data_IF_504946005300
#
_entry.id   IF_504946005300
#
_cell.length_a   1.000
_cell.length_b   1.000
_cell.length_c   1.000
_cell.angle_alpha   90.00
_cell.angle_beta   90.00
_cell.angle_gamma   90.00
#
_symmetry.space_group_name_H-M   'P 1'
#
loop_
_entity.id
_entity.type
_entity.pdbx_description
1 polymer ?
#
# COMPACT_ATOMS: atom_id res chain seq x y z
N UNK A 1 -16.78 5.45 -10.10
CA UNK A 1 -16.37 3.98 -10.65
C UNK A 1 -16.65 3.24 -9.00
N UNK A 2 -18.60 3.12 -9.07
CA UNK A 2 -18.87 1.91 -7.67
C UNK A 2 -18.95 0.28 -7.82
N UNK A 3 -17.99 0.15 -8.58
CA UNK A 3 -18.38 -1.68 -8.56
C UNK A 3 -17.14 -2.41 -8.59
N UNK A 4 -15.91 -1.58 -7.52
CA UNK A 4 -14.85 -2.70 -7.27
C UNK A 4 -15.22 -3.34 -5.76
N UNK A 5 -16.28 -2.45 -5.23
CA UNK A 5 -16.74 -3.17 -3.44
C UNK A 5 -15.19 -2.37 -3.25
N UNK A 6 -14.39 -1.86 -3.32
CA UNK A 6 -13.33 -0.91 -2.56
C UNK A 6 -13.01 0.37 -2.90
N UNK A 7 -13.01 1.23 -1.88
CA UNK A 7 -12.63 2.82 -2.07
C UNK A 7 -11.21 2.78 -2.65
N UNK A 8 -10.83 3.31 -4.20
CA UNK A 8 -9.60 3.55 -4.36
C UNK A 8 -9.47 5.23 -4.34
N UNK A 9 -8.08 5.67 -3.13
CA UNK A 9 -7.63 7.00 -3.04
C UNK A 9 -6.19 7.04 -3.82
N UNK A 10 -6.13 8.48 -4.05
CA UNK A 10 -5.00 9.15 -4.82
C UNK A 10 -4.23 9.84 -3.42
N UNK A 11 -2.94 9.49 -3.44
CA UNK A 11 -2.23 10.21 -2.55
C UNK A 11 -0.47 10.34 -3.59
N UNK A 12 0.53 11.18 -3.18
CA UNK A 12 1.54 11.20 -3.40
C UNK A 12 2.70 10.09 -2.67
N UNK A 13 4.02 9.89 -3.37
CA UNK A 13 4.61 8.54 -2.80
C UNK A 13 5.13 8.51 -1.19
N UNK A 14 5.77 10.15 -0.85
CA UNK A 14 5.75 10.22 0.68
C UNK A 14 4.54 9.67 1.62
N UNK A 15 3.55 10.60 1.00
CA UNK A 15 2.25 10.35 2.12
C UNK A 15 2.42 8.99 2.11
N UNK A 16 2.24 7.85 0.73
CA UNK A 16 1.97 6.68 0.62
C UNK A 16 2.68 5.85 1.27
N UNK A 17 4.55 6.33 1.27
CA UNK A 17 5.22 5.77 2.57
C UNK A 17 4.62 5.74 3.64
N UNK A 18 4.54 6.88 4.27
CA UNK A 18 4.14 7.12 5.59
C UNK A 18 2.98 6.71 6.14
N UNK A 19 1.73 6.62 5.13
CA UNK A 19 0.89 5.41 5.46
C UNK A 19 0.98 4.23 5.54
N UNK A 20 1.74 4.02 5.16
CA UNK A 20 1.99 2.28 5.19
C UNK A 20 2.93 1.93 6.71
N UNK A 21 3.53 2.68 6.61
CA UNK A 21 4.61 2.85 7.71
C UNK A 21 3.59 2.92 9.16
N UNK A 22 2.32 4.13 9.16
CA UNK A 22 1.92 4.33 10.68
C UNK A 22 0.59 2.89 9.96
N UNK A 23 0.30 2.22 8.77
CA UNK A 23 -0.41 1.12 9.23
C UNK A 23 0.23 -0.66 9.70
N UNK A 24 1.52 -0.34 9.69
CA UNK A 24 2.02 -1.64 10.09
C UNK A 24 2.37 -1.09 11.64
N UNK A 25 2.03 0.33 12.30
CA UNK A 25 1.97 0.06 13.50
C UNK A 25 0.88 0.03 13.95
N UNK A 26 -0.20 -0.08 13.52
CA UNK A 26 -1.29 -0.35 13.92
C UNK A 26 -1.48 -1.98 14.50
N UNK A 27 -0.63 -2.96 13.91
CA UNK A 27 -0.49 -4.17 14.53
C UNK A 27 -1.27 -5.23 13.44
N UNK A 28 -1.76 -5.89 13.83
CA UNK A 28 -2.34 -7.26 12.69
C UNK A 28 -3.77 -7.34 13.32
N UNK A 29 -4.40 -6.13 13.29
CA UNK A 29 -5.53 -5.80 13.28
C UNK A 29 -6.16 -5.01 11.49
N UNK A 30 -4.77 -5.42 11.00
CA UNK A 30 -4.84 -4.53 9.64
C UNK A 30 -4.26 -5.47 8.61
N UNK A 31 -4.79 -6.33 7.38
CA UNK A 31 -3.60 -6.82 6.58
C UNK A 31 -3.12 -5.56 5.59
N UNK A 32 -2.08 -5.52 5.25
CA UNK A 32 -1.63 -4.44 4.42
C UNK A 32 -1.04 -5.44 3.42
N UNK A 33 -0.89 -4.88 2.03
CA UNK A 33 -1.23 -5.74 0.49
C UNK A 33 0.02 -4.35 -0.17
N UNK A 34 1.07 -4.98 0.04
CA UNK A 34 2.09 -3.46 -0.85
C UNK A 34 2.20 -3.76 -2.33
N UNK A 35 1.98 -2.86 -2.84
CA UNK A 35 2.20 -2.76 -4.57
C UNK A 35 3.56 -2.32 -4.30
N UNK A 36 5.04 -2.66 -4.70
CA UNK A 36 5.86 -1.96 -5.11
C UNK A 36 5.81 -1.42 -6.59
N UNK A 37 6.83 -0.61 -7.31
CA UNK A 37 7.41 -0.53 -8.74
C UNK A 37 7.82 -1.64 -9.03
N UNK A 38 8.77 -2.01 -8.49
CA UNK A 38 9.44 -3.46 -8.84
C UNK A 38 8.29 -4.93 -9.36
N UNK A 39 7.14 -4.53 -8.91
CA UNK A 39 5.98 -5.65 -8.89
C UNK A 39 5.45 -5.17 -10.32
N UNK A 40 5.61 -4.22 -11.05
CA UNK A 40 4.81 -3.30 -12.35
C UNK A 40 5.85 -3.95 -13.09
N UNK A 41 7.49 -3.78 -12.99
CA UNK A 41 8.62 -3.87 -14.12
C UNK A 41 9.00 -5.56 -14.14
N UNK A 42 8.89 -6.20 -12.75
CA UNK A 42 9.30 -7.69 -13.33
C UNK A 42 8.01 -8.58 -13.79
N UNK A 43 8.62 -9.24 -14.67
CA UNK A 43 8.24 -10.07 -15.94
C UNK A 43 7.98 -12.19 -15.51
N UNK A 44 8.64 -12.12 -13.91
CA UNK A 44 9.44 -13.37 -13.60
C UNK A 44 9.08 -13.46 -11.95
N UNK A 45 8.15 -13.90 -11.73
CA UNK A 45 7.47 -14.04 -10.30
C UNK A 45 8.89 -13.67 -9.01
N UNK A 46 9.71 -15.03 -9.08
CA UNK A 46 10.85 -15.68 -8.61
C UNK A 46 12.03 -14.63 -8.72
N UNK A 47 12.02 -13.79 -9.79
CA UNK A 47 12.78 -12.24 -10.16
C UNK A 47 12.48 -11.31 -9.12
N UNK A 48 11.38 -10.91 -8.74
CA UNK A 48 10.50 -10.31 -7.84
C UNK A 48 10.54 -10.66 -6.61
N UNK A 49 10.65 -11.53 -6.02
CA UNK A 49 10.60 -11.67 -4.43
C UNK A 49 12.04 -11.82 -4.56
N UNK A 50 13.23 -12.18 -5.55
CA UNK A 50 14.77 -11.89 -5.32
C UNK A 50 15.03 -10.69 -5.06
N UNK A 51 14.83 -9.83 -6.04
CA UNK A 51 14.80 -8.38 -5.65
C UNK A 51 14.68 -7.77 -4.60
N UNK A 52 13.17 -8.02 -4.30
CA UNK A 52 12.24 -7.53 -3.18
C UNK A 52 13.17 -7.55 -1.55
N UNK A 53 13.40 -9.15 -1.42
CA UNK A 53 14.32 -9.55 -0.47
C UNK A 53 15.11 -8.90 -0.34
N UNK A 54 16.26 -8.10 -1.33
CA UNK A 54 17.78 -7.27 -1.34
C UNK A 54 17.06 -5.54 -0.62
N UNK A 55 15.58 -5.55 -1.14
CA UNK A 55 15.95 -3.55 -1.17
C UNK A 55 15.00 -3.80 0.52
N UNK A 56 15.50 -3.17 1.80
CA UNK A 56 14.77 -2.36 2.34
C UNK A 56 13.88 -2.20 2.81
N UNK A 57 12.59 -2.27 3.44
CA UNK A 57 11.27 -1.66 3.07
C UNK A 57 11.98 -0.11 2.98
N UNK A 58 12.33 0.60 3.99
CA UNK A 58 12.44 2.30 3.94
C UNK A 58 12.85 2.48 2.37
N UNK A 59 13.52 2.01 1.44
CA UNK A 59 13.86 2.16 0.31
C UNK A 59 12.86 1.58 -0.87
N UNK A 60 12.59 0.92 -0.51
CA UNK A 60 10.87 0.28 -1.37
C UNK A 60 10.33 1.67 -2.26
N UNK A 61 9.92 1.53 -3.15
CA UNK A 61 9.30 2.94 -3.97
C UNK A 61 7.60 2.13 -4.10
N UNK A 62 6.61 2.40 -3.48
CA UNK A 62 5.37 2.16 -3.35
C UNK A 62 4.78 2.83 -4.28
N UNK A 63 3.87 2.06 -5.93
CA UNK A 63 2.95 2.21 -6.73
C UNK A 63 1.56 2.55 -6.02
N UNK A 64 1.52 1.71 -5.01
CA UNK A 64 -0.25 1.40 -4.13
C UNK A 64 0.02 0.94 -2.84
N UNK A 65 -0.32 0.93 -2.09
CA UNK A 65 -1.21 0.08 -0.45
C UNK A 65 -2.60 -0.09 -0.38
N UNK A 66 -3.15 -1.62 -0.33
CA UNK A 66 -4.09 -2.14 -0.02
C UNK A 66 -4.26 -2.21 1.43
N UNK A 67 -4.75 -2.09 1.92
CA UNK A 67 -5.68 -2.05 3.61
C UNK A 67 -6.73 -2.73 3.26
N UNK A 68 -6.77 -3.54 4.84
CA UNK A 68 -8.56 -4.16 4.98
C UNK A 68 -8.39 -4.62 6.56
N UNK A 69 -9.43 -4.46 6.54
CA UNK A 69 -9.45 -4.38 8.32
C UNK A 69 -10.41 -3.24 8.68
N UNK A 70 -10.83 -2.98 10.41
CA UNK A 70 -12.02 -2.57 11.02
C UNK A 70 -12.21 -1.31 10.42
N UNK A 71 -13.27 -0.98 9.88
CA UNK A 71 -13.50 0.33 9.37
C UNK A 71 -13.04 1.66 10.35
N UNK A 72 -13.19 1.77 11.61
CA UNK A 72 -12.69 3.33 12.20
C UNK A 72 -11.10 2.93 12.13
N UNK A 73 -10.38 2.00 11.85
CA UNK A 73 -8.87 2.01 11.70
C UNK A 73 -8.80 2.85 10.16
N UNK A 74 -9.34 2.03 9.44
CA UNK A 74 -9.07 2.31 8.08
C UNK A 74 -9.39 4.25 7.81
N UNK A 75 -10.57 4.29 8.57
CA UNK A 75 -11.11 5.69 8.16
C UNK A 75 -9.97 6.51 8.77
N UNK A 76 -9.46 6.03 10.00
CA UNK A 76 -8.29 6.81 10.69
C UNK A 76 -7.29 6.85 10.07
N UNK A 77 -6.77 5.93 9.00
CA UNK A 77 -5.35 5.78 8.10
C UNK A 77 -5.77 7.08 7.14
N UNK A 78 -6.84 7.09 6.13
CA UNK A 78 -7.06 7.29 5.03
C UNK A 78 -7.68 8.86 5.05
N UNK A 79 -8.53 9.41 6.32
CA UNK A 79 -9.24 10.41 6.04
C UNK A 79 -9.20 11.67 5.15
N UNK A 80 -7.97 11.88 5.29
CA UNK A 80 -7.06 13.20 3.84
C UNK A 80 -6.98 12.71 2.60
N UNK A 81 -7.07 11.33 2.35
CA UNK A 81 -6.89 11.22 1.46
C UNK A 81 -8.50 11.80 0.20
N UNK A 82 -7.83 11.56 -1.21
CA UNK A 82 -9.08 12.19 -1.97
C UNK A 82 -8.89 10.54 -3.28
N UNK A 83 -10.67 10.98 -3.07
CA UNK A 83 -11.01 9.54 -4.34
C UNK A 83 -10.09 9.77 -5.33
N UNK A 84 -9.65 8.78 -6.09
CA UNK A 84 -8.35 8.76 -7.36
C UNK A 84 -10.00 9.13 -8.42
N UNK A 85 -8.97 10.14 -9.23
CA UNK A 85 -10.06 10.69 -10.15
C UNK A 85 -10.67 9.51 -11.39
#
# INVERSE_FOLDING_TARGET
>A
MPWAGCTVLATDADTLHALRAEAVAKGDELLIIDMPELAQTSRVYNEYLDQLTGIKTEDLTYCAISLVGPRNKIDGLVRKLRLLP
#
